data_IF_091812493928
#
_entry.id   IF_091812493928
#
_cell.length_a   1.000
_cell.length_b   1.000
_cell.length_c   1.000
_cell.angle_alpha   90.00
_cell.angle_beta   90.00
_cell.angle_gamma   90.00
#
_symmetry.space_group_name_H-M   'P 1'
#
loop_
_entity.id
_entity.type
_entity.pdbx_description
1 polymer ?
#
# COMPACT_ATOMS: atom_id res chain seq x y z
N UNK A 1 -18.76 -0.52 -5.22
CA UNK A 1 -17.02 -0.77 -4.96
C UNK A 1 -16.96 0.36 -4.09
N UNK A 2 -17.24 0.60 -2.42
CA UNK A 2 -17.38 1.87 -2.05
C UNK A 2 -16.14 1.45 -0.99
N UNK A 3 -15.29 1.41 -1.19
CA UNK A 3 -13.82 1.67 -0.52
C UNK A 3 -12.78 1.37 -0.88
N UNK A 4 -12.08 2.03 -1.73
CA UNK A 4 -11.02 2.43 -2.86
C UNK A 4 -10.09 2.54 -1.90
N UNK A 5 -8.93 2.19 -1.76
CA UNK A 5 -7.83 2.79 -0.60
C UNK A 5 -6.60 2.94 -1.47
N UNK A 6 -6.89 3.03 -2.68
CA UNK A 6 -5.31 3.43 -3.14
C UNK A 6 -4.76 4.74 -2.73
N UNK A 7 -5.72 5.99 -3.28
CA UNK A 7 -4.83 7.28 -2.45
C UNK A 7 -4.50 7.02 -1.13
N UNK A 8 -4.99 6.26 -0.43
CA UNK A 8 -4.25 6.20 1.03
C UNK A 8 -3.02 5.45 1.34
N UNK A 9 -3.03 4.06 0.11
CA UNK A 9 -1.52 3.46 0.39
C UNK A 9 -0.96 4.35 -0.39
N UNK A 10 -0.74 4.80 -1.69
CA UNK A 10 0.18 5.36 -2.64
C UNK A 10 -0.88 7.05 -2.69
N UNK A 11 -0.55 7.76 -2.09
CA UNK A 11 -0.77 9.45 -2.56
C UNK A 11 -0.19 9.64 -3.37
N UNK A 12 -0.90 10.85 -4.29
CA UNK A 12 -0.62 11.52 -5.43
C UNK A 12 0.38 12.37 -4.97
N UNK A 13 1.12 12.18 -5.98
CA UNK A 13 2.49 13.33 -5.86
C UNK A 13 2.47 14.46 -7.08
N UNK A 14 1.82 15.82 -6.71
CA UNK A 14 1.83 16.44 -8.24
C UNK A 14 3.10 16.79 -8.66
N UNK A 15 3.41 16.98 -10.32
CA UNK A 15 4.39 16.97 -11.00
C UNK A 15 4.27 17.70 -12.05
N UNK A 16 4.99 18.51 -12.26
CA UNK A 16 5.33 19.76 -13.56
C UNK A 16 5.18 19.53 -14.63
N UNK A 17 5.59 18.37 -15.28
CA UNK A 17 5.60 17.61 -16.74
C UNK A 17 4.96 16.27 -16.40
N UNK A 18 4.66 15.48 -17.73
CA UNK A 18 4.61 13.93 -17.93
C UNK A 18 5.90 13.39 -17.89
N UNK A 19 7.02 13.43 -18.22
CA UNK A 19 8.30 13.41 -17.79
C UNK A 19 8.87 13.84 -16.70
N UNK A 20 9.04 13.98 -15.40
CA UNK A 20 9.59 14.05 -14.30
C UNK A 20 11.28 13.94 -14.07
N UNK A 21 12.14 14.03 -13.25
CA UNK A 21 12.93 13.53 -12.26
C UNK A 21 12.90 13.86 -11.34
N UNK A 22 13.85 12.91 -10.31
CA UNK A 22 13.92 12.93 -9.42
C UNK A 22 14.89 11.98 -8.75
N UNK A 23 15.68 12.25 -7.09
CA UNK A 23 16.72 12.36 -6.59
C UNK A 23 16.08 10.93 -6.05
N UNK A 24 17.67 9.89 -6.02
CA UNK A 24 17.48 8.73 -5.26
C UNK A 24 19.04 8.95 -4.39
N UNK A 25 19.20 9.12 -2.94
CA UNK A 25 20.45 9.17 -2.14
C UNK A 25 20.28 7.62 -1.96
N UNK A 26 21.77 7.26 -2.02
CA UNK A 26 22.49 5.99 -1.64
C UNK A 26 22.38 6.09 0.04
N UNK A 27 21.59 4.52 0.53
CA UNK A 27 21.13 4.52 1.97
C UNK A 27 22.66 4.88 2.36
N UNK A 28 23.80 4.19 2.77
CA UNK A 28 25.18 3.90 3.09
C UNK A 28 25.66 5.23 3.51
N UNK A 29 25.32 6.06 2.61
CA UNK A 29 25.96 8.00 3.01
C UNK A 29 25.22 8.44 4.14
N UNK A 30 23.95 8.22 4.88
CA UNK A 30 23.06 8.36 5.98
C UNK A 30 24.17 8.08 6.62
N UNK A 31 24.40 6.61 7.14
CA UNK A 31 24.48 5.96 8.12
C UNK A 31 26.22 5.56 8.14
N UNK A 32 26.66 6.27 7.25
CA UNK A 32 28.59 6.34 7.40
C UNK A 32 29.02 7.88 8.53
N UNK A 33 29.49 7.27 9.50
CA UNK A 33 30.21 8.16 10.75
C UNK A 33 31.73 8.39 10.12
N UNK A 34 31.95 9.61 9.84
CA UNK A 34 33.59 9.36 9.52
C UNK A 34 33.61 10.14 10.91
N UNK A 35 35.09 10.72 11.20
CA UNK A 35 35.54 10.79 12.31
C UNK A 35 35.60 12.81 12.53
N UNK A 36 34.47 12.97 13.34
CA UNK A 36 34.35 14.29 13.28
C UNK A 36 35.06 15.15 14.63
N UNK A 37 36.46 14.15 14.91
CA UNK A 37 37.43 14.63 16.12
C UNK A 37 37.87 15.76 15.08
N UNK A 38 38.53 16.99 15.64
CA UNK A 38 39.35 18.05 14.69
C UNK A 38 40.13 18.51 15.73
N UNK A 39 41.67 18.55 15.74
CA UNK A 39 42.32 19.28 16.16
C UNK A 39 42.72 20.84 16.09
N UNK A 40 42.94 21.65 17.13
CA UNK A 40 42.72 23.07 17.59
C UNK A 40 43.00 23.99 15.95
N UNK A 41 43.89 23.54 15.56
CA UNK A 41 44.35 24.01 14.33
C UNK A 41 44.67 23.19 12.94
N UNK A 42 44.07 22.19 12.83
CA UNK A 42 43.10 21.03 11.70
C UNK A 42 42.15 21.53 10.87
N UNK A 43 41.79 21.89 9.44
CA UNK A 43 40.87 21.84 9.13
C UNK A 43 39.80 20.48 9.07
N UNK A 44 38.36 20.89 9.39
CA UNK A 44 37.52 19.97 9.53
C UNK A 44 37.43 18.49 8.17
N UNK A 45 37.32 17.69 8.61
CA UNK A 45 36.90 16.36 7.14
C UNK A 45 35.86 16.72 6.63
N UNK A 46 36.01 16.75 5.06
CA UNK A 46 34.76 17.05 4.60
C UNK A 46 33.87 15.77 3.98
N UNK A 47 32.82 15.92 3.67
CA UNK A 47 31.85 15.05 2.98
C UNK A 47 31.47 15.12 1.92
N UNK A 48 31.10 14.57 0.73
CA UNK A 48 30.22 14.69 -0.40
C UNK A 48 29.37 13.71 -0.24
N UNK A 49 27.81 14.19 -0.55
CA UNK A 49 26.71 13.69 -0.88
C UNK A 49 26.06 13.89 -2.48
N UNK A 50 26.24 12.75 -3.00
CA UNK A 50 25.86 12.48 -4.22
C UNK A 50 24.40 12.17 -4.36
N UNK A 51 24.05 12.23 -4.86
CA UNK A 51 22.21 11.73 -5.90
C UNK A 51 22.38 11.14 -7.26
N UNK A 52 21.78 10.28 -6.88
CA UNK A 52 21.69 9.77 -8.62
C UNK A 52 20.28 10.47 -9.12
N UNK A 53 20.30 10.74 -10.47
CA UNK A 53 18.87 11.32 -10.97
C UNK A 53 17.94 10.10 -11.47
N UNK A 54 17.09 9.98 -11.24
CA UNK A 54 15.96 8.54 -11.65
C UNK A 54 15.20 9.65 -12.78
N UNK A 55 14.60 8.89 -13.88
CA UNK A 55 13.74 9.43 -14.77
C UNK A 55 12.62 8.83 -14.56
N UNK A 56 10.97 9.37 -14.34
CA UNK A 56 9.83 8.20 -14.62
C UNK A 56 9.12 9.56 -15.19
N UNK A 57 8.27 8.69 -15.86
CA UNK A 57 6.76 9.39 -16.55
C UNK A 57 5.39 9.01 -16.13
N UNK A 58 4.85 10.04 -16.52
CA UNK A 58 2.91 9.68 -16.03
C UNK A 58 2.82 9.12 -17.27
N UNK A 59 1.16 7.91 -17.27
CA UNK A 59 0.59 7.43 -18.02
C UNK A 59 -0.81 8.26 -17.62
N UNK A 60 -1.12 8.46 -19.47
CA UNK A 60 -2.88 9.27 -19.51
C UNK A 60 -3.43 7.84 -19.14
N UNK A 61 -4.87 7.74 -18.28
CA UNK A 61 -5.73 7.27 -18.24
C UNK A 61 -7.26 7.64 -18.85
N UNK A 62 -7.80 6.74 -19.52
CA UNK A 62 -8.89 7.54 -20.13
C UNK A 62 -10.16 6.04 -20.50
N UNK A 63 -11.00 6.44 -20.25
CA UNK A 63 -12.29 5.56 -20.64
C UNK A 63 -13.83 6.02 -21.39
N UNK A 64 -13.90 5.85 -22.72
CA UNK A 64 -15.45 6.28 -23.33
C UNK A 64 -16.38 5.47 -23.05
N UNK A 65 -17.42 6.65 -22.76
CA UNK A 65 -18.72 5.47 -22.84
C UNK A 65 -19.70 5.98 -23.51
N UNK A 66 -20.01 5.73 -25.18
CA UNK A 66 -21.08 6.73 -25.48
C UNK A 66 -22.48 6.24 -25.72
N UNK A 67 -23.16 7.21 -25.33
CA UNK A 67 -24.57 6.84 -24.83
C UNK A 67 -25.44 7.66 -26.36
N UNK A 68 -25.71 6.50 -26.64
CA UNK A 68 -26.81 7.11 -28.38
C UNK A 68 -28.10 7.98 -27.92
N UNK A 69 -28.68 8.79 -28.91
CA UNK A 69 -29.13 10.26 -28.78
C UNK A 69 -30.66 9.29 -28.59
N UNK A 70 -30.87 8.23 -29.05
CA UNK A 70 -32.07 7.77 -28.79
C UNK A 70 -32.41 7.17 -27.23
N UNK A 71 -31.31 7.04 -26.50
CA UNK A 71 -31.54 6.82 -25.04
C UNK A 71 -31.38 8.02 -24.35
N UNK A 72 -30.80 9.06 -24.78
CA UNK A 72 -31.10 10.71 -23.93
C UNK A 72 -32.42 10.99 -24.54
N UNK A 73 -33.09 10.78 -25.91
CA UNK A 73 -34.60 11.38 -26.10
C UNK A 73 -35.67 10.24 -25.59
N UNK A 74 -34.87 9.12 -25.19
CA UNK A 74 -36.26 8.19 -24.09
C UNK A 74 -36.36 8.06 -23.03
N UNK A 75 -35.40 8.63 -22.52
CA UNK A 75 -35.10 8.79 -20.88
C UNK A 75 -36.32 9.21 -20.10
N UNK A 76 -36.66 8.68 -18.89
CA UNK A 76 -37.35 9.35 -17.67
C UNK A 76 -37.14 10.03 -17.65
N UNK A 77 -38.24 10.92 -17.02
CA UNK A 77 -37.70 12.32 -16.61
C UNK A 77 -36.69 12.80 -15.33
N UNK A 78 -36.71 11.09 -14.72
CA UNK A 78 -36.23 11.13 -13.79
C UNK A 78 -34.44 10.33 -14.03
N UNK A 79 -34.30 10.48 -14.63
CA UNK A 79 -33.07 9.43 -15.19
C UNK A 79 -32.42 10.21 -16.01
N UNK A 80 -30.56 10.60 -15.91
CA UNK A 80 -29.99 11.04 -16.96
C UNK A 80 -28.94 9.99 -17.01
N UNK A 81 -28.90 9.30 -18.51
CA UNK A 81 -28.41 8.64 -19.13
C UNK A 81 -26.78 9.16 -19.06
N UNK A 82 -26.69 10.49 -19.42
CA UNK A 82 -25.43 11.19 -19.57
C UNK A 82 -24.62 10.94 -17.99
N UNK A 83 -25.12 11.74 -17.57
CA UNK A 83 -24.87 11.34 -15.84
C UNK A 83 -24.30 10.35 -15.39
N UNK A 84 -24.85 8.83 -15.53
CA UNK A 84 -24.94 7.76 -15.45
C UNK A 84 -23.82 7.16 -16.14
N UNK A 85 -23.89 7.59 -17.17
CA UNK A 85 -22.41 7.04 -17.83
C UNK A 85 -21.06 7.61 -17.38
N UNK A 86 -21.05 8.77 -16.61
CA UNK A 86 -19.79 9.58 -16.69
C UNK A 86 -19.41 9.20 -15.14
N UNK A 87 -20.50 8.99 -14.17
CA UNK A 87 -20.05 8.04 -12.85
C UNK A 87 -19.18 7.06 -12.73
N UNK A 88 -20.08 5.72 -13.82
CA UNK A 88 -19.73 4.56 -13.93
C UNK A 88 -18.32 4.40 -14.91
N UNK A 89 -18.11 5.48 -15.79
CA UNK A 89 -16.72 5.51 -16.00
C UNK A 89 -15.61 6.26 -15.22
N UNK A 90 -16.14 7.18 -14.28
CA UNK A 90 -15.16 7.40 -13.15
C UNK A 90 -14.60 6.24 -12.01
N UNK A 91 -16.15 5.41 -11.68
CA UNK A 91 -15.83 4.67 -10.83
C UNK A 91 -14.77 3.27 -11.25
N UNK A 92 -15.05 3.07 -12.66
CA UNK A 92 -13.86 2.35 -13.62
C UNK A 92 -12.45 3.19 -13.31
N UNK A 93 -12.55 3.86 -13.55
CA UNK A 93 -10.77 4.49 -13.97
C UNK A 93 -10.73 4.77 -12.43
N UNK A 94 -11.24 4.97 -10.86
CA UNK A 94 -10.49 4.53 -9.91
C UNK A 94 -10.65 2.96 -9.45
N UNK A 95 -11.45 2.06 -9.85
CA UNK A 95 -10.87 0.67 -9.93
C UNK A 95 -9.88 -0.27 -10.61
N UNK A 96 -9.83 0.87 -11.74
CA UNK A 96 -8.69 0.27 -12.05
C UNK A 96 -6.99 1.08 -11.26
N UNK A 97 -7.27 1.98 -10.87
CA UNK A 97 -5.97 2.64 -9.48
C UNK A 97 -6.00 1.34 -8.73
N UNK A 98 -7.03 1.22 -8.30
CA UNK A 98 -7.11 0.38 -6.97
C UNK A 98 -5.98 -0.99 -7.75
N UNK A 99 -6.41 -1.54 -8.73
CA UNK A 99 -5.77 -2.42 -9.30
C UNK A 99 -4.34 -2.54 -9.62
N UNK A 100 -4.23 -1.22 -10.02
CA UNK A 100 -2.81 -0.98 -10.34
C UNK A 100 -1.67 -0.77 -9.24
N UNK A 101 -2.35 -0.13 -7.84
CA UNK A 101 -2.17 0.05 -6.69
C UNK A 101 -1.68 -0.86 -6.06
N UNK A 102 -2.63 -1.92 -5.75
CA UNK A 102 -2.57 -3.55 -5.10
C UNK A 102 -1.16 -4.51 -6.07
N UNK A 103 -1.14 -4.28 -7.39
CA UNK A 103 -0.43 -4.97 -7.93
C UNK A 103 1.00 -4.05 -7.72
N UNK A 104 1.04 -3.20 -7.39
CA UNK A 104 2.76 -2.20 -7.13
C UNK A 104 2.81 -2.19 -6.00
N UNK A 105 1.69 -2.30 -4.44
CA UNK A 105 2.00 -2.55 -3.36
C UNK A 105 2.63 -4.36 -3.01
N UNK A 106 1.65 -4.68 -3.59
CA UNK A 106 2.06 -6.63 -3.40
C UNK A 106 3.40 -7.32 -4.73
N UNK A 107 3.84 -6.74 -5.31
CA UNK A 107 4.39 -6.92 -6.14
C UNK A 107 5.97 -7.23 -5.22
N UNK A 108 6.32 -8.61 -4.98
CA UNK A 108 7.70 -9.16 -4.79
C UNK A 108 8.41 -8.72 -5.29
N UNK A 109 8.86 -7.89 -6.47
CA UNK A 109 10.03 -7.84 -7.00
C UNK A 109 10.16 -6.16 -6.25
N UNK A 110 9.38 -5.14 -5.75
CA UNK A 110 9.59 -4.22 -5.69
C UNK A 110 10.20 -4.21 -3.95
N UNK A 111 10.63 -5.41 -3.15
CA UNK A 111 11.18 -5.26 -2.12
C UNK A 111 12.31 -6.15 -1.99
N UNK A 112 13.42 -5.65 -1.53
CA UNK A 112 14.25 -5.94 -1.31
C UNK A 112 14.40 -7.42 -0.59
N UNK A 113 15.15 -8.75 -1.14
CA UNK A 113 15.40 -10.04 -0.30
C UNK A 113 15.75 -10.52 0.87
N UNK A 114 15.31 -9.76 1.47
CA UNK A 114 15.24 -9.59 3.42
C UNK A 114 14.20 -9.48 3.55
N UNK A 115 13.20 -8.23 3.05
CA UNK A 115 12.07 -7.62 3.26
C UNK A 115 11.21 -8.49 2.60
N UNK A 116 10.71 -9.60 2.52
CA UNK A 116 9.69 -10.21 1.66
C UNK A 116 10.28 -11.94 2.28
N UNK A 117 8.62 -12.09 2.37
CA UNK A 117 8.61 -13.61 3.24
C UNK A 117 7.70 -14.25 2.74
N UNK A 118 7.48 -15.56 2.15
CA UNK A 118 5.72 -16.30 1.78
C UNK A 118 5.89 -17.05 2.75
N UNK A 119 4.52 -17.22 3.89
CA UNK A 119 4.59 -17.89 4.47
C UNK A 119 4.22 -19.59 4.74
N UNK A 120 5.18 -20.05 5.22
CA UNK A 120 4.71 -21.51 5.21
C UNK A 120 3.85 -21.87 5.94
N UNK A 121 2.74 -22.69 5.15
CA UNK A 121 1.28 -23.07 6.01
C UNK A 121 1.35 -23.42 7.55
N UNK A 122 2.16 -23.26 8.32
CA UNK A 122 2.05 -23.41 9.85
C UNK A 122 2.27 -22.03 10.02
N UNK A 123 2.93 -21.22 9.42
CA UNK A 123 2.81 -19.56 9.72
C UNK A 123 1.74 -19.06 9.58
N UNK A 124 0.96 -18.94 8.57
CA UNK A 124 -0.07 -18.26 7.96
C UNK A 124 -1.07 -17.81 8.77
N UNK A 125 -1.84 -16.56 8.98
CA UNK A 125 -2.57 -16.35 9.59
C UNK A 125 -3.61 -17.05 10.23
N UNK A 126 -3.92 -18.00 9.34
CA UNK A 126 -5.56 -18.35 9.31
C UNK A 126 -5.46 -19.85 10.16
N UNK A 127 -3.71 -20.33 10.56
CA UNK A 127 -3.07 -20.71 11.30
C UNK A 127 -3.53 -21.18 12.35
N UNK A 128 -4.37 -21.72 13.17
CA UNK A 128 -4.69 -21.17 14.61
C UNK A 128 -3.16 -21.45 15.75
N UNK A 129 -2.00 -22.34 15.01
CA UNK A 129 -0.91 -22.65 15.85
C UNK A 129 0.16 -21.26 15.80
N UNK A 130 -0.46 -20.82 15.06
CA UNK A 130 0.60 -19.59 14.23
C UNK A 130 0.53 -18.27 15.18
N UNK A 131 2.07 -17.52 15.35
CA UNK A 131 1.97 -16.62 16.17
C UNK A 131 2.50 -15.54 15.59
N UNK A 132 0.85 -14.98 14.93
CA UNK A 132 1.54 -13.42 13.12
C UNK A 132 1.98 -12.41 14.18
N UNK A 133 1.33 -11.78 15.33
CA UNK A 133 2.11 -11.10 16.16
C UNK A 133 3.76 -10.99 15.96
N UNK A 134 4.14 -12.05 16.83
CA UNK A 134 5.71 -12.20 17.11
C UNK A 134 6.69 -11.63 15.91
N UNK A 135 6.09 -12.45 14.57
CA UNK A 135 6.20 -12.43 13.45
C UNK A 135 6.28 -11.84 12.81
N UNK A 136 5.21 -10.62 12.60
CA UNK A 136 5.62 -9.27 12.51
C UNK A 136 6.59 -8.53 13.14
N UNK A 137 6.72 -8.34 14.38
CA UNK A 137 7.64 -7.19 14.72
C UNK A 137 8.53 -7.34 14.85
N UNK A 138 9.07 -9.09 14.61
CA UNK A 138 10.48 -9.47 14.40
C UNK A 138 10.58 -8.80 13.09
N UNK A 139 9.70 -8.45 11.63
CA UNK A 139 9.94 -8.41 10.74
C UNK A 139 10.24 -6.92 10.52
N UNK A 140 9.52 -6.21 11.42
CA UNK A 140 9.63 -4.56 11.04
C UNK A 140 11.11 -4.17 11.87
N UNK A 141 11.24 -4.56 13.02
CA UNK A 141 12.76 -4.46 13.54
C UNK A 141 13.87 -4.89 12.70
N UNK A 142 14.05 -5.47 11.23
CA UNK A 142 14.58 -5.41 10.78
C UNK A 142 14.89 -4.42 9.67
N UNK A 143 13.83 -3.61 9.48
CA UNK A 143 13.78 -2.13 8.61
C UNK A 143 14.31 -1.33 9.42
N UNK A 144 15.58 -0.53 8.65
CA UNK A 144 15.97 0.19 8.78
C UNK A 144 14.80 1.42 9.18
N UNK A 145 13.82 1.80 8.15
CA UNK A 145 13.06 2.72 8.38
C UNK A 145 11.78 1.78 9.29
N UNK A 146 11.37 2.09 10.55
CA UNK A 146 10.21 1.38 10.70
C UNK A 146 8.84 1.52 10.07
N UNK A 147 8.20 0.80 9.50
CA UNK A 147 6.94 1.19 8.50
C UNK A 147 6.14 1.58 9.77
N UNK A 148 4.85 2.18 9.12
CA UNK A 148 3.68 3.14 9.77
C UNK A 148 2.72 2.93 9.01
N UNK A 149 2.66 2.43 8.22
CA UNK A 149 1.41 1.62 7.35
C UNK A 149 1.21 0.48 7.08
N UNK A 150 0.13 -0.46 7.75
CA UNK A 150 0.16 -2.00 7.00
C UNK A 150 -1.27 -1.76 6.12
N UNK A 151 -1.03 -2.18 4.78
CA UNK A 151 -2.30 -2.53 4.10
C UNK A 151 -2.32 -3.78 3.71
N UNK A 152 -3.45 -4.66 4.23
CA UNK A 152 -3.93 -5.90 4.19
C UNK A 152 -4.77 -5.88 3.04
N UNK A 153 -4.98 -7.29 2.65
CA UNK A 153 -6.40 -7.91 2.16
C UNK A 153 -7.32 -7.93 3.14
N UNK A 154 -8.73 -7.99 2.37
CA UNK A 154 -9.40 -7.96 3.62
C UNK A 154 -9.67 -9.74 3.82
N UNK A 155 -9.00 -10.80 3.61
CA UNK A 155 -9.20 -11.92 4.00
C UNK A 155 -8.00 -12.07 5.28
N UNK A 156 -6.83 -11.24 4.64
CA UNK A 156 -6.10 -11.33 5.17
C UNK A 156 -5.79 -10.62 6.81
N UNK A 157 -6.55 -9.60 6.70
CA UNK A 157 -7.18 -8.66 7.97
C UNK A 157 -7.94 -9.63 8.99
N UNK A 158 -9.34 -10.43 8.33
CA UNK A 158 -10.01 -11.33 8.83
C UNK A 158 -9.40 -12.02 9.79
N UNK A 159 -8.17 -12.91 9.12
CA UNK A 159 -7.11 -14.02 9.75
C UNK A 159 -6.66 -13.11 10.86
N UNK A 160 -5.86 -12.22 10.35
CA UNK A 160 -4.97 -11.71 11.57
C UNK A 160 -5.86 -11.70 12.79
N UNK A 161 -6.96 -10.87 12.62
CA UNK A 161 -8.21 -10.72 13.59
C UNK A 161 -8.65 -11.61 14.55
N UNK A 162 -8.76 -13.00 13.72
CA UNK A 162 -9.44 -13.97 14.16
C UNK A 162 -8.50 -14.92 14.99
N UNK A 163 -7.15 -14.93 14.63
CA UNK A 163 -6.15 -15.57 15.13
C UNK A 163 -6.09 -15.72 16.63
N UNK A 164 -5.96 -17.00 17.26
CA UNK A 164 -6.17 -17.23 18.67
C UNK A 164 -5.14 -16.80 19.62
N UNK A 165 -3.88 -16.63 19.05
CA UNK A 165 -2.85 -15.64 19.73
C UNK A 165 -2.92 -14.68 19.68
N UNK A 166 -3.72 -13.97 18.58
CA UNK A 166 -3.80 -12.35 18.72
C UNK A 166 -5.15 -12.06 19.80
N UNK A 167 -6.53 -12.72 19.63
CA UNK A 167 -7.31 -12.79 20.63
C UNK A 167 -6.80 -13.07 21.53
N UNK A 168 -6.42 -14.04 22.04
CA UNK A 168 -5.41 -14.26 23.88
C UNK A 168 -4.62 -12.64 23.83
N UNK A 169 -4.07 -11.29 22.64
CA UNK A 169 -3.20 -10.66 23.09
C UNK A 169 -4.32 -9.94 23.79
N UNK A 170 -5.12 -9.71 23.39
CA UNK A 170 -5.96 -8.66 23.66
C UNK A 170 -7.29 -8.90 24.59
N UNK A 171 -7.61 -10.18 24.55
CA UNK A 171 -8.56 -10.60 26.24
C UNK A 171 -7.60 -10.99 27.40
N UNK A 172 -6.34 -11.07 27.18
CA UNK A 172 -6.02 -12.17 28.50
C UNK A 172 -6.57 -13.33 28.40
N UNK A 173 -6.71 -13.33 29.79
CA UNK A 173 -6.96 -15.00 29.97
C UNK A 173 -8.74 -15.36 29.43
N UNK A 174 -9.97 -13.97 29.00
CA UNK A 174 -11.09 -14.44 29.03
C UNK A 174 -11.24 -15.15 27.65
N UNK A 175 -10.31 -16.05 26.70
CA UNK A 175 -10.44 -16.77 26.21
C UNK A 175 -10.00 -16.11 24.93
N UNK A 176 -9.97 -17.21 23.60
CA UNK A 176 -9.21 -17.13 22.53
C UNK A 176 -10.21 -17.26 21.51
N UNK A 177 -11.08 -17.34 21.25
CA UNK A 177 -12.66 -16.87 20.47
C UNK A 177 -12.43 -15.60 20.21
N UNK A 178 -12.62 -14.47 18.97
CA UNK A 178 -13.67 -13.10 18.93
C UNK A 178 -12.58 -13.08 17.89
N UNK A 179 -13.13 -11.41 17.58
CA UNK A 179 -12.79 -10.34 16.48
C UNK A 179 -11.62 -8.85 17.22
N UNK A 180 -10.67 -9.24 17.01
CA UNK A 180 -10.01 -8.26 17.57
C UNK A 180 -9.95 -6.69 16.52
N UNK A 181 -10.34 -5.84 17.43
CA UNK A 181 -10.48 -4.69 16.99
C UNK A 181 -9.12 -3.92 16.67
N UNK A 182 -9.07 -3.27 14.83
CA UNK A 182 -8.12 -2.88 14.61
C UNK A 182 -6.96 -1.82 14.91
N UNK A 183 -7.86 -1.00 15.61
CA UNK A 183 -7.12 0.14 16.50
C UNK A 183 -6.05 -0.38 17.83
N UNK A 184 -6.31 -1.51 18.10
CA UNK A 184 -5.88 -2.91 19.23
C UNK A 184 -4.44 -3.02 18.26
N UNK A 185 -4.68 -3.81 17.30
CA UNK A 185 -3.29 -3.94 16.20
C UNK A 185 -2.66 -2.55 15.93
N UNK A 186 -3.28 -1.71 15.62
CA UNK A 186 -2.28 -0.34 15.00
C UNK A 186 -1.57 -0.22 16.05
N UNK A 187 -2.27 -0.31 17.94
CA UNK A 187 -1.38 0.32 18.11
C UNK A 187 -0.11 -0.85 19.02
N UNK A 188 -0.48 -1.93 19.33
CA UNK A 188 0.46 -3.33 19.88
C UNK A 188 1.69 -3.26 18.23
N UNK A 189 1.34 -3.07 17.45
CA UNK A 189 2.35 -2.81 16.03
C UNK A 189 2.67 -1.42 16.04
N UNK A 190 2.53 -0.62 16.66
CA UNK A 190 3.46 0.94 16.69
C UNK A 190 3.36 1.43 15.04
N UNK A 191 1.77 1.11 14.49
CA UNK A 191 1.63 1.39 13.53
C UNK A 191 0.91 2.75 13.21
N UNK A 192 0.71 4.14 12.49
CA UNK A 192 -0.10 5.33 12.35
C UNK A 192 -1.22 4.80 11.80
N UNK A 193 -1.36 3.88 10.56
CA UNK A 193 -2.48 3.45 10.02
C UNK A 193 -2.59 1.96 9.31
N UNK A 194 -3.66 1.17 9.82
CA UNK A 194 -4.30 0.14 9.33
C UNK A 194 -5.05 0.21 7.83
N UNK A 195 -4.67 -0.14 6.80
CA UNK A 195 -5.43 0.81 5.94
C UNK A 195 -6.18 -1.30 5.14
N UNK A 196 -7.09 -1.61 4.95
CA UNK A 196 -8.00 -2.73 4.78
C UNK A 196 -8.27 -2.47 3.05
N UNK A 197 -8.09 -3.06 2.53
CA UNK A 197 -8.77 -3.24 1.55
C UNK A 197 -9.83 -4.40 1.20
N UNK A 198 -10.84 -3.70 0.71
CA UNK A 198 -11.98 -4.77 0.37
C UNK A 198 -12.39 -4.53 -1.01
N UNK A 199 -12.32 -4.01 -2.42
CA UNK A 199 -12.55 -3.70 -3.85
C UNK A 199 -12.27 -5.06 -4.24
N UNK A 200 -13.51 -5.22 -5.14
CA UNK A 200 -13.67 -6.37 -5.92
C UNK A 200 -13.38 -5.83 -7.32
N UNK A 201 -12.79 -7.02 -8.14
CA UNK A 201 -12.77 -7.20 -9.75
C UNK A 201 -13.39 -8.46 -10.19
N UNK A 202 -14.08 -8.28 -11.72
CA UNK A 202 -14.64 -8.86 -12.42
C UNK A 202 -13.01 -9.77 -13.27
N UNK A 203 -12.97 -10.81 -13.26
CA UNK A 203 -11.52 -11.08 -14.18
C UNK A 203 -12.53 -12.13 -15.22
N UNK A 204 -13.53 -12.73 -15.30
CA UNK A 204 -14.15 -12.74 -16.56
C UNK A 204 -14.29 -12.18 -17.83
N UNK A 205 -14.29 -12.72 -18.56
CA UNK A 205 -14.08 -11.82 -20.02
C UNK A 205 -15.66 -11.81 -20.32
N UNK A 206 -15.56 -10.63 -21.38
CA UNK A 206 -16.84 -10.01 -21.72
C UNK A 206 -17.90 -11.06 -22.06
N UNK A 207 -18.94 -10.90 -21.88
CA UNK A 207 -19.86 -11.88 -22.02
C UNK A 207 -20.03 -13.37 -21.39
N UNK A 208 -19.32 -13.57 -20.73
CA UNK A 208 -19.58 -14.55 -19.57
C UNK A 208 -19.94 -14.41 -18.10
N UNK A 209 -19.88 -15.15 -17.43
CA UNK A 209 -20.76 -14.63 -15.93
C UNK A 209 -19.69 -14.30 -15.37
N UNK A 210 -20.02 -12.84 -14.74
CA UNK A 210 -19.02 -12.58 -13.87
C UNK A 210 -18.36 -13.94 -12.69
N UNK A 211 -17.01 -13.08 -12.52
CA UNK A 211 -16.28 -13.58 -11.59
C UNK A 211 -15.37 -13.07 -10.55
N UNK A 212 -16.05 -12.49 -9.52
CA UNK A 212 -15.78 -11.54 -8.90
C UNK A 212 -14.73 -11.96 -7.54
N UNK A 213 -13.19 -11.11 -7.73
CA UNK A 213 -12.20 -11.67 -6.55
C UNK A 213 -12.02 -10.65 -6.58
N UNK A 214 -10.67 -10.42 -4.88
CA UNK A 214 -10.66 -9.60 -4.28
C UNK A 214 -9.35 -8.91 -5.00
N UNK A 215 -9.29 -7.45 -5.04
CA UNK A 215 -8.13 -6.67 -5.73
C UNK A 215 -6.82 -6.76 -4.58
N UNK A 216 -7.25 -6.96 -3.40
CA UNK A 216 -6.15 -6.70 -2.37
C UNK A 216 -5.45 -7.95 -2.07
N UNK A 217 -5.81 -9.36 -2.83
CA UNK A 217 -5.47 -10.57 -2.60
C UNK A 217 -5.59 -11.09 -1.07
N UNK A 218 -4.62 -11.96 -0.84
CA UNK A 218 -4.61 -12.59 0.44
C UNK A 218 -2.61 -12.62 1.25
N UNK A 219 -2.57 -10.47 0.77
CA UNK A 219 -1.23 -10.25 1.00
C UNK A 219 -0.99 -9.15 1.80
N UNK A 220 -0.11 -9.19 2.63
CA UNK A 220 0.01 -7.99 3.76
C UNK A 220 1.47 -7.49 3.50
N UNK A 221 1.33 -6.09 3.41
CA UNK A 221 2.56 -4.86 2.98
C UNK A 221 2.28 -3.87 4.48
N UNK A 222 3.74 -4.05 4.59
CA UNK A 222 3.96 -3.09 5.65
C UNK A 222 5.16 -1.79 5.12
N UNK A 223 4.69 -0.68 4.97
CA UNK A 223 5.51 0.25 4.29
C UNK A 223 5.38 1.70 4.88
N UNK A 224 6.43 2.28 5.29
CA UNK A 224 7.33 3.32 5.33
C UNK A 224 6.39 4.42 4.18
N UNK A 225 5.16 5.39 4.82
CA UNK A 225 4.70 6.17 3.99
C UNK A 225 4.87 7.68 4.66
N UNK A 226 5.76 8.52 3.49
CA UNK A 226 5.89 10.20 4.03
C UNK A 226 4.91 10.99 3.58
N UNK A 227 3.47 11.58 3.91
CA UNK A 227 2.76 12.19 2.88
C UNK A 227 3.56 13.57 2.60
N UNK A 228 4.42 13.77 3.03
CA UNK A 228 5.36 15.33 2.70
C UNK A 228 6.44 14.73 1.79
N UNK A 229 6.27 13.69 1.03
CA UNK A 229 6.99 13.33 0.06
C UNK A 229 6.82 14.45 -1.15
N UNK A 230 8.23 14.72 -1.95
CA UNK A 230 7.90 15.57 -3.29
C UNK A 230 8.79 14.78 -4.48
N UNK A 231 8.78 15.60 -5.51
CA UNK A 231 10.13 14.90 -6.51
C UNK A 231 11.72 15.47 -5.95
N UNK A 232 11.73 16.66 -5.43
CA UNK A 232 12.87 17.99 -4.83
C UNK A 232 13.35 17.47 -3.40
N UNK A 233 12.70 16.84 -2.79
CA UNK A 233 12.86 16.39 -1.38
C UNK A 233 13.96 14.51 -1.66
N UNK A 234 13.68 13.66 -3.18
CA UNK A 234 14.38 12.79 -3.48
C UNK A 234 13.66 10.99 -2.01
N UNK A 235 14.11 10.52 -2.81
CA UNK A 235 13.64 9.17 -2.12
C UNK A 235 15.05 8.55 -1.27
N UNK A 236 15.64 8.33 0.07
CA UNK A 236 16.34 7.16 0.58
C UNK A 236 16.01 5.81 0.09
N UNK A 237 17.12 4.96 -0.38
CA UNK A 237 17.07 3.72 -1.21
C UNK A 237 17.33 3.09 0.57
N UNK A 238 16.18 2.17 1.02
CA UNK A 238 16.31 1.17 2.12
C UNK A 238 16.40 -0.06 1.64
#
# INVERSE_FOLDING_TARGET
NLSLIADSVLPRVPVGKAEFKWWKFDLGQGFTVPTTTVGRTSQPNQIEFDAEDETSSTNDYALDAPVPQSDIDNAPANYDPLGRATERVSDIIMLDREVRTSKAVFNAANYPVGNKENLAAADQWDNDASKPIRKIVTALDKMIMRPNVAVLGRSTATALRQNPSVVKAYNGTLGEDGLVPLDFLRGLLELDEIVVGSAFVNIARPGQKPVLVRAWANHAAFIYRNLLADTQGGVTRS
#
